data_IF_701671580712
#
_entry.id   IF_701671580712
#
_cell.length_a   1.000
_cell.length_b   1.000
_cell.length_c   1.000
_cell.angle_alpha   90.00
_cell.angle_beta   90.00
_cell.angle_gamma   90.00
#
_symmetry.space_group_name_H-M   'P 1'
#
loop_
_entity.id
_entity.type
_entity.pdbx_description
1 polymer ?
#
# COMPACT_ATOMS: atom_id res chain seq x y z
N UNK A 1 -8.45 -0.78 48.86
CA UNK A 1 -7.89 -1.94 49.35
C UNK A 1 -7.43 -2.19 48.06
N UNK A 2 -6.22 -1.60 47.36
CA UNK A 2 -4.84 -2.68 47.70
C UNK A 2 -4.24 -3.07 46.74
N UNK A 3 -3.98 -3.11 45.33
CA UNK A 3 -2.88 -2.65 45.85
C UNK A 3 -1.62 -4.34 45.79
N UNK A 4 -0.87 -4.67 45.27
CA UNK A 4 0.74 -4.18 44.57
C UNK A 4 1.23 -5.73 43.99
N UNK A 5 1.29 -5.25 42.98
CA UNK A 5 3.31 -5.67 42.20
C UNK A 5 3.43 -7.21 42.23
N UNK A 6 4.72 -7.73 41.67
CA UNK A 6 5.15 -7.22 40.32
C UNK A 6 6.11 -8.55 39.52
N UNK A 7 6.50 -7.98 38.75
CA UNK A 7 7.45 -8.93 37.75
C UNK A 7 7.97 -10.38 37.79
N UNK A 8 7.70 -11.47 37.26
CA UNK A 8 8.71 -12.37 36.51
C UNK A 8 9.29 -11.84 34.64
N UNK A 9 10.25 -11.15 34.63
CA UNK A 9 11.40 -11.58 33.54
C UNK A 9 11.81 -13.18 33.05
N UNK A 10 11.73 -13.78 31.94
CA UNK A 10 12.69 -14.69 31.31
C UNK A 10 12.39 -14.23 29.96
N UNK A 11 13.73 -13.71 29.62
CA UNK A 11 13.96 -13.57 28.49
C UNK A 11 15.35 -15.14 28.16
N UNK A 12 14.59 -15.63 27.22
CA UNK A 12 15.44 -16.56 26.74
C UNK A 12 15.67 -16.93 25.01
N UNK A 13 16.82 -16.60 24.68
CA UNK A 13 17.41 -15.87 23.26
C UNK A 13 18.25 -17.69 22.91
N UNK A 14 17.53 -18.16 21.30
CA UNK A 14 18.49 -18.53 20.57
C UNK A 14 18.86 -19.36 20.74
N UNK A 15 19.65 -20.42 19.98
CA UNK A 15 19.18 -20.81 18.08
C UNK A 15 19.05 -22.12 17.44
N UNK A 16 18.23 -21.83 16.39
CA UNK A 16 17.82 -23.14 15.50
C UNK A 16 18.50 -22.51 14.24
N UNK A 17 20.15 -22.48 13.99
CA UNK A 17 21.00 -22.60 13.00
C UNK A 17 21.37 -24.29 12.75
N UNK A 18 20.69 -24.61 11.93
CA UNK A 18 21.03 -26.36 11.50
C UNK A 18 19.79 -26.75 10.53
N UNK A 19 18.69 -26.19 9.70
CA UNK A 19 18.30 -26.73 8.54
C UNK A 19 18.71 -25.93 7.27
N UNK A 20 19.03 -25.10 7.48
CA UNK A 20 19.48 -23.57 6.51
C UNK A 20 21.18 -24.49 5.24
N UNK A 21 22.07 -24.76 6.11
CA UNK A 21 22.80 -25.75 5.51
C UNK A 21 22.88 -26.63 5.04
N UNK A 22 21.84 -27.80 5.46
CA UNK A 22 21.39 -28.70 4.70
C UNK A 22 21.08 -28.40 3.20
N UNK A 23 19.96 -27.54 3.26
CA UNK A 23 19.53 -26.96 1.74
C UNK A 23 20.53 -26.06 1.19
N UNK A 24 21.43 -25.31 1.37
CA UNK A 24 22.52 -24.66 0.83
C UNK A 24 23.10 -25.79 0.77
N UNK A 25 23.52 -27.02 0.68
CA UNK A 25 24.67 -27.85 0.66
C UNK A 25 24.23 -28.68 -0.72
N UNK A 26 22.46 -28.88 -0.52
CA UNK A 26 21.99 -29.88 -1.61
C UNK A 26 21.62 -28.85 -3.04
N UNK A 27 21.62 -27.68 -2.47
CA UNK A 27 21.64 -26.67 -3.94
C UNK A 27 22.54 -25.86 -3.97
N UNK A 28 23.69 -26.55 -3.72
CA UNK A 28 25.28 -26.05 -4.42
C UNK A 28 25.66 -27.37 -4.67
N UNK A 29 25.38 -28.12 -4.74
CA UNK A 29 26.04 -29.59 -5.08
C UNK A 29 25.36 -29.66 -6.41
N UNK A 30 24.10 -29.68 -6.48
CA UNK A 30 23.19 -29.45 -8.11
C UNK A 30 23.58 -28.19 -8.95
N UNK A 31 24.17 -27.27 -8.26
CA UNK A 31 25.05 -25.81 -8.77
C UNK A 31 25.87 -25.87 -9.74
N UNK A 32 27.18 -27.08 -8.90
CA UNK A 32 27.96 -27.81 -9.14
C UNK A 32 28.33 -28.61 -10.06
N UNK A 33 27.20 -29.96 -10.06
CA UNK A 33 26.93 -31.24 -11.15
C UNK A 33 26.42 -30.04 -12.07
N UNK A 34 25.82 -29.30 -12.55
CA UNK A 34 25.40 -28.54 -13.71
C UNK A 34 26.90 -27.73 -13.85
N UNK A 35 28.02 -27.43 -13.50
CA UNK A 35 28.97 -26.71 -14.30
C UNK A 35 29.93 -27.87 -14.84
N UNK A 36 29.91 -29.22 -14.16
CA UNK A 36 31.02 -29.87 -14.97
C UNK A 36 30.96 -30.76 -16.02
N UNK A 37 29.57 -31.06 -16.54
CA UNK A 37 29.52 -31.10 -17.84
C UNK A 37 29.87 -30.27 -19.06
N UNK A 38 31.54 -29.93 -19.18
CA UNK A 38 32.17 -29.72 -20.57
C UNK A 38 31.82 -29.00 -21.61
N UNK A 39 32.98 -27.61 -21.40
CA UNK A 39 33.27 -27.20 -22.47
C UNK A 39 31.85 -26.59 -23.95
N UNK A 40 30.96 -26.40 -23.92
CA UNK A 40 30.08 -26.37 -24.46
C UNK A 40 29.82 -25.02 -24.79
N UNK A 41 29.94 -24.55 -26.03
CA UNK A 41 29.50 -23.15 -26.51
C UNK A 41 28.37 -22.48 -25.51
N UNK A 42 27.79 -21.36 -25.11
CA UNK A 42 26.81 -21.00 -24.48
C UNK A 42 25.71 -21.22 -25.07
N UNK A 43 24.81 -22.49 -24.71
CA UNK A 43 23.52 -22.37 -25.43
C UNK A 43 22.92 -21.51 -24.81
N UNK A 44 21.92 -20.63 -25.84
CA UNK A 44 20.47 -19.91 -26.02
C UNK A 44 19.50 -20.62 -26.06
N UNK A 45 18.75 -20.46 -24.28
CA UNK A 45 17.26 -20.45 -24.89
C UNK A 45 16.99 -20.23 -25.38
N UNK A 46 15.23 -21.56 -25.79
CA UNK A 46 14.40 -21.05 -26.86
C UNK A 46 13.13 -21.49 -26.28
N UNK A 47 12.30 -20.64 -26.73
CA UNK A 47 11.07 -20.71 -26.00
C UNK A 47 9.75 -21.00 -26.98
N UNK A 48 8.90 -21.78 -26.41
CA UNK A 48 7.91 -22.10 -27.99
C UNK A 48 6.62 -22.13 -27.23
N UNK A 49 5.56 -21.31 -27.94
CA UNK A 49 4.37 -20.98 -27.52
C UNK A 49 3.54 -22.17 -28.29
N UNK A 50 2.33 -22.42 -27.46
CA UNK A 50 1.45 -23.17 -27.86
C UNK A 50 -0.04 -22.32 -27.35
N UNK A 51 -0.68 -22.73 -28.53
CA UNK A 51 -1.55 -21.60 -29.17
C UNK A 51 -3.05 -22.17 -28.51
N UNK A 52 -3.08 -23.66 -28.62
CA UNK A 52 -4.26 -24.71 -28.27
C UNK A 52 -3.37 -25.71 -27.23
N UNK A 53 -4.55 -26.40 -25.82
CA UNK A 53 -4.17 -27.05 -24.67
C UNK A 53 -5.06 -27.89 -24.84
N UNK A 54 -5.51 -29.06 -25.32
CA UNK A 54 -6.43 -30.03 -25.29
C UNK A 54 -7.28 -29.79 -23.60
N UNK A 55 -8.11 -30.13 -23.30
CA UNK A 55 -8.63 -30.62 -22.26
C UNK A 55 -8.17 -31.61 -21.41
N UNK A 56 -7.85 -31.67 -19.78
CA UNK A 56 -7.06 -32.31 -19.06
C UNK A 56 -5.92 -32.47 -19.30
N UNK A 57 -5.39 -31.61 -20.55
CA UNK A 57 -3.76 -31.56 -20.68
C UNK A 57 -2.92 -30.59 -19.55
N UNK A 58 -2.19 -31.09 -19.29
CA UNK A 58 -1.29 -30.93 -17.77
C UNK A 58 0.40 -30.35 -18.30
N UNK A 59 1.32 -29.78 -17.49
CA UNK A 59 2.16 -29.07 -18.08
C UNK A 59 3.09 -30.28 -17.87
N UNK A 60 3.16 -31.39 -17.74
CA UNK A 60 3.71 -32.76 -17.48
C UNK A 60 3.92 -33.36 -18.58
N UNK A 61 2.46 -33.17 -19.06
CA UNK A 61 2.04 -34.24 -20.69
C UNK A 61 2.66 -33.77 -21.79
N UNK A 62 3.29 -32.14 -21.60
CA UNK A 62 3.98 -31.49 -22.80
C UNK A 62 5.28 -31.69 -22.53
N UNK A 63 5.57 -32.60 -21.45
CA UNK A 63 7.52 -32.07 -20.95
C UNK A 63 7.30 -33.46 -21.79
N UNK A 64 6.59 -34.25 -20.88
CA UNK A 64 7.13 -36.20 -21.05
C UNK A 64 7.19 -35.82 -22.82
N UNK A 65 6.22 -35.45 -23.59
CA UNK A 65 5.66 -35.51 -25.18
C UNK A 65 7.13 -34.72 -25.69
N UNK A 66 7.02 -34.27 -25.21
CA UNK A 66 8.65 -32.41 -25.87
C UNK A 66 9.72 -33.16 -25.36
N UNK A 67 9.99 -33.66 -24.86
CA UNK A 67 11.30 -34.64 -24.14
C UNK A 67 11.95 -35.71 -25.20
N UNK A 68 10.89 -36.27 -25.80
CA UNK A 68 11.83 -36.78 -27.28
C UNK A 68 12.25 -36.36 -28.28
N UNK A 69 11.79 -34.55 -28.29
CA UNK A 69 12.39 -34.49 -29.10
C UNK A 69 14.19 -33.10 -28.72
N UNK A 70 14.07 -33.06 -27.31
CA UNK A 70 15.17 -32.19 -26.68
C UNK A 70 14.60 -32.29 -25.34
N UNK A 71 15.82 -31.61 -24.73
CA UNK A 71 15.78 -31.13 -23.11
C UNK A 71 14.63 -29.77 -23.49
N UNK A 72 13.79 -30.33 -22.11
CA UNK A 72 12.77 -29.40 -21.59
C UNK A 72 13.03 -28.86 -20.46
N UNK A 73 13.13 -27.32 -20.35
CA UNK A 73 13.17 -26.77 -19.19
C UNK A 73 11.58 -26.36 -18.59
N UNK A 74 11.38 -25.23 -18.48
CA UNK A 74 10.81 -24.51 -17.76
C UNK A 74 9.10 -24.38 -18.83
N UNK A 75 8.22 -24.79 -18.00
CA UNK A 75 6.60 -24.61 -18.61
C UNK A 75 5.58 -24.20 -17.91
N UNK A 76 5.36 -23.41 -18.42
CA UNK A 76 3.99 -22.23 -18.02
C UNK A 76 2.64 -22.44 -18.62
N UNK A 77 1.36 -22.95 -18.22
CA UNK A 77 0.40 -23.04 -18.99
C UNK A 77 -0.55 -21.25 -18.04
N UNK A 78 -1.35 -20.83 -18.68
CA UNK A 78 -2.22 -19.57 -18.54
C UNK A 78 -3.82 -20.84 -18.40
N UNK A 79 -4.01 -20.43 -17.27
CA UNK A 79 -5.30 -21.30 -16.79
C UNK A 79 -6.31 -20.28 -17.62
N UNK A 80 -7.63 -20.90 -17.48
CA UNK A 80 -9.11 -20.34 -18.14
C UNK A 80 -9.26 -19.05 -17.33
N UNK A 81 -9.56 -18.24 -17.15
CA UNK A 81 -10.39 -16.64 -16.57
C UNK A 81 -11.04 -17.53 -15.67
N UNK A 82 -11.00 -16.97 -13.93
CA UNK A 82 -11.68 -17.54 -12.80
C UNK A 82 -13.42 -17.50 -13.05
N UNK A 83 -13.71 -16.25 -13.95
CA UNK A 83 -14.90 -15.97 -14.27
C UNK A 83 -15.72 -17.11 -14.97
N UNK A 84 -15.15 -17.34 -16.04
CA UNK A 84 -15.44 -18.53 -17.19
C UNK A 84 -15.57 -19.97 -15.95
N UNK A 85 -14.62 -20.18 -15.41
CA UNK A 85 -13.95 -21.02 -14.81
C UNK A 85 -15.65 -21.28 -13.72
N UNK A 86 -16.04 -20.14 -13.44
CA UNK A 86 -16.83 -20.46 -12.00
C UNK A 86 -17.87 -20.68 -12.68
N UNK A 87 -18.05 -20.12 -13.71
CA UNK A 87 -19.80 -20.45 -14.59
C UNK A 87 -19.84 -21.27 -15.25
N UNK A 88 -18.65 -22.40 -15.96
CA UNK A 88 -18.67 -23.25 -15.94
C UNK A 88 -18.85 -24.73 -14.91
N UNK A 89 -18.44 -24.45 -13.55
CA UNK A 89 -18.56 -25.02 -12.38
C UNK A 89 -19.54 -24.84 -12.04
N UNK A 90 -20.59 -23.65 -11.92
CA UNK A 90 -21.78 -23.62 -11.55
C UNK A 90 -22.75 -24.26 -12.94
N UNK A 91 -22.67 -23.77 -13.55
CA UNK A 91 -23.59 -24.47 -14.35
C UNK A 91 -23.28 -26.07 -14.38
N UNK A 92 -22.35 -26.53 -14.32
CA UNK A 92 -22.51 -28.53 -13.97
C UNK A 92 -23.11 -28.67 -12.38
N UNK A 93 -23.14 -27.46 -11.27
CA UNK A 93 -23.60 -27.67 -10.45
C UNK A 93 -25.20 -28.06 -10.29
N UNK A 94 -25.58 -26.64 -11.51
CA UNK A 94 -27.81 -27.30 -12.10
C UNK A 94 -27.84 -27.98 -12.80
N UNK A 95 -27.29 -29.13 -12.83
CA UNK A 95 -27.82 -30.41 -13.51
C UNK A 95 -26.89 -30.78 -14.98
N UNK A 96 -25.93 -29.66 -15.46
CA UNK A 96 -24.83 -30.22 -16.69
C UNK A 96 -24.80 -31.36 -16.38
N UNK A 97 -24.45 -32.01 -17.36
CA UNK A 97 -23.35 -33.67 -17.56
C UNK A 97 -22.30 -33.24 -16.71
N UNK A 98 -21.82 -33.92 -15.63
CA UNK A 98 -21.15 -34.08 -14.91
C UNK A 98 -19.50 -34.34 -15.68
N UNK A 99 -19.00 -32.96 -16.21
CA UNK A 99 -17.96 -33.22 -17.33
C UNK A 99 -16.80 -32.77 -16.00
N UNK A 100 -16.01 -33.60 -15.85
CA UNK A 100 -15.02 -33.78 -15.06
C UNK A 100 -14.14 -32.13 -15.34
N UNK A 101 -14.19 -31.30 -14.36
CA UNK A 101 -14.18 -29.80 -14.37
C UNK A 101 -12.61 -29.47 -14.17
N UNK A 102 -11.90 -30.23 -15.46
CA UNK A 102 -10.15 -30.21 -14.90
C UNK A 102 -9.89 -28.72 -15.01
N UNK A 103 -8.33 -28.51 -14.56
CA UNK A 103 -8.10 -27.10 -14.99
C UNK A 103 -7.70 -26.76 -16.50
N UNK A 104 -9.00 -26.36 -16.73
CA UNK A 104 -8.53 -26.63 -18.42
C UNK A 104 -7.56 -25.03 -18.68
N UNK A 105 -6.94 -25.01 -19.90
CA UNK A 105 -5.74 -23.77 -19.94
C UNK A 105 -5.90 -23.20 -21.38
N UNK A 106 -5.31 -22.17 -21.61
CA UNK A 106 -6.02 -21.54 -22.77
C UNK A 106 -4.67 -21.44 -23.96
N UNK A 107 -3.55 -21.17 -22.82
CA UNK A 107 -2.33 -20.98 -23.67
C UNK A 107 -0.86 -21.23 -22.91
N UNK A 108 -0.32 -21.70 -23.35
CA UNK A 108 0.98 -22.28 -22.63
C UNK A 108 2.29 -21.78 -23.43
N UNK A 109 3.17 -21.88 -22.62
CA UNK A 109 4.97 -21.48 -23.06
C UNK A 109 5.77 -23.01 -22.31
N UNK A 110 6.68 -23.05 -23.98
CA UNK A 110 7.66 -24.30 -23.03
C UNK A 110 8.82 -23.59 -23.45
N UNK A 111 10.18 -23.84 -22.43
CA UNK A 111 11.28 -23.22 -22.73
C UNK A 111 11.87 -24.64 -23.24
N UNK A 112 13.07 -24.63 -24.24
CA UNK A 112 13.93 -25.71 -24.34
C UNK A 112 15.26 -25.09 -24.14
N UNK A 113 16.47 -25.83 -23.73
CA UNK A 113 17.53 -25.14 -23.21
C UNK A 113 18.24 -25.07 -24.08
N UNK A 114 17.82 -25.44 -25.85
CA UNK A 114 18.59 -25.01 -26.91
C UNK A 114 17.65 -24.50 -27.96
N UNK A 115 17.61 -23.73 -28.75
CA UNK A 115 17.00 -22.73 -29.33
C UNK A 115 16.92 -22.77 -30.72
N UNK A 116 17.89 -24.12 -31.18
CA UNK A 116 17.97 -24.69 -32.42
C UNK A 116 17.19 -25.51 -32.62
N UNK A 117 17.05 -26.31 -30.78
CA UNK A 117 15.75 -27.59 -31.56
C UNK A 117 14.36 -26.86 -31.15
N UNK A 118 14.58 -25.85 -30.17
CA UNK A 118 12.62 -25.43 -30.13
C UNK A 118 12.15 -24.90 -32.03
N UNK A 119 13.25 -24.20 -32.71
CA UNK A 119 12.81 -23.86 -34.20
C UNK A 119 12.49 -25.28 -34.59
N UNK A 120 13.26 -26.01 -34.80
CA UNK A 120 12.72 -27.60 -35.36
C UNK A 120 11.46 -28.17 -35.21
N UNK A 121 11.63 -28.10 -33.25
CA UNK A 121 9.87 -28.58 -32.77
C UNK A 121 8.82 -28.00 -33.33
N UNK A 122 9.28 -26.65 -33.48
CA UNK A 122 8.11 -25.56 -33.87
C UNK A 122 7.98 -26.03 -35.44
N UNK A 123 8.93 -25.99 -36.07
CA UNK A 123 8.97 -26.18 -37.65
C UNK A 123 7.85 -27.65 -37.84
N UNK A 124 8.41 -28.42 -37.35
CA UNK A 124 8.31 -29.85 -37.75
C UNK A 124 6.87 -30.39 -37.33
N UNK A 125 6.37 -30.05 -35.47
CA UNK A 125 5.51 -30.23 -34.93
C UNK A 125 4.13 -29.85 -35.04
N UNK A 126 4.27 -28.56 -35.34
CA UNK A 126 3.10 -27.24 -36.01
C UNK A 126 2.17 -28.28 -36.59
N UNK A 127 1.16 -28.15 -36.50
CA UNK A 127 -0.48 -28.99 -37.15
C UNK A 127 0.10 -30.25 -37.36
N UNK A 128 0.59 -30.90 -36.21
CA UNK A 128 0.59 -32.62 -36.50
C UNK A 128 -0.12 -32.55 -35.45
N UNK A 129 -0.63 -34.02 -34.97
CA UNK A 129 -1.56 -34.51 -34.02
C UNK A 129 -0.46 -35.34 -32.83
N UNK A 130 -1.30 -34.85 -31.78
CA UNK A 130 -0.69 -35.12 -30.42
C UNK A 130 -0.17 -36.42 -29.58
N UNK A 131 -0.82 -37.57 -30.42
CA UNK A 131 -1.14 -39.06 -30.54
C UNK A 131 -0.99 -39.41 -31.07
N UNK A 132 0.06 -40.39 -31.45
CA UNK A 132 0.05 -41.63 -32.48
C UNK A 132 -0.13 -42.92 -31.89
N UNK A 133 -0.91 -42.48 -30.44
CA UNK A 133 -1.41 -43.87 -29.89
C UNK A 133 -2.82 -44.03 -29.96
N UNK A 134 -3.47 -45.34 -30.34
CA UNK A 134 -4.89 -45.57 -30.54
C UNK A 134 -5.74 -44.66 -29.38
N UNK A 135 -5.08 -45.25 -28.66
CA UNK A 135 -6.22 -45.04 -27.17
C UNK A 135 -5.65 -44.00 -26.03
N UNK A 136 -4.67 -42.95 -26.64
CA UNK A 136 -4.51 -41.46 -26.30
C UNK A 136 -5.60 -40.21 -26.36
N UNK A 137 -5.53 -39.88 -25.00
CA UNK A 137 -6.97 -39.07 -24.80
C UNK A 137 -6.83 -37.86 -25.81
N UNK A 138 -5.65 -37.48 -26.50
CA UNK A 138 -5.20 -36.42 -27.23
C UNK A 138 -5.33 -36.80 -28.72
N UNK A 139 -5.48 -37.76 -28.90
CA UNK A 139 -5.98 -38.18 -30.56
C UNK A 139 -5.75 -37.30 -31.85
N UNK A 140 -7.03 -36.87 -31.32
CA UNK A 140 -7.70 -35.54 -32.74
C UNK A 140 -7.12 -34.29 -32.13
N UNK A 141 -6.48 -34.08 -31.82
CA UNK A 141 -5.93 -33.02 -31.23
C UNK A 141 -4.92 -32.83 -31.78
N UNK A 142 -4.65 -31.64 -32.27
CA UNK A 142 -3.73 -31.10 -33.32
C UNK A 142 -2.61 -30.28 -32.78
N UNK A 143 -0.94 -30.31 -32.72
CA UNK A 143 -0.07 -29.33 -32.17
C UNK A 143 -0.18 -27.82 -32.65
N UNK A 144 -0.31 -26.90 -31.74
CA UNK A 144 -0.33 -25.53 -32.22
C UNK A 144 1.08 -25.18 -31.50
N UNK A 145 1.77 -24.68 -32.24
CA UNK A 145 3.16 -24.20 -31.84
C UNK A 145 3.62 -23.35 -32.78
N UNK A 146 4.37 -22.31 -31.82
CA UNK A 146 4.55 -21.41 -32.61
C UNK A 146 6.57 -20.38 -32.01
N UNK A 147 7.35 -20.70 -32.55
CA UNK A 147 8.89 -20.45 -32.11
C UNK A 147 8.81 -18.93 -31.86
N UNK A 148 9.35 -18.54 -30.83
CA UNK A 148 9.14 -16.53 -30.63
C UNK A 148 10.67 -16.07 -30.43
N UNK A 149 10.76 -15.71 -31.53
CA UNK A 149 12.42 -15.43 -31.80
C UNK A 149 12.66 -14.23 -30.47
N UNK A 150 14.02 -14.33 -30.40
CA UNK A 150 14.40 -13.04 -28.75
C UNK A 150 13.29 -12.88 -27.95
N UNK A 151 12.67 -13.86 -27.45
CA UNK A 151 11.90 -13.83 -26.21
C UNK A 151 12.36 -15.04 -25.13
N UNK A 152 12.63 -14.74 -23.93
CA UNK A 152 13.32 -15.30 -22.70
C UNK A 152 11.99 -15.14 -22.13
N UNK A 153 12.58 -16.26 -20.67
CA UNK A 153 11.49 -16.33 -19.68
C UNK A 153 11.44 -15.40 -18.99
N UNK A 154 12.47 -14.28 -18.64
CA UNK A 154 12.42 -12.97 -18.00
C UNK A 154 10.81 -12.76 -18.32
N UNK A 155 11.01 -12.04 -20.05
CA UNK A 155 10.48 -11.30 -20.26
C UNK A 155 8.58 -11.75 -20.32
N UNK A 156 8.80 -13.10 -20.13
CA UNK A 156 7.24 -13.57 -19.92
C UNK A 156 6.73 -13.52 -18.23
N UNK A 157 7.56 -13.81 -18.02
CA UNK A 157 7.35 -13.39 -16.00
C UNK A 157 7.23 -11.85 -15.79
N UNK A 158 7.84 -11.16 -16.51
CA UNK A 158 7.69 -9.69 -16.64
C UNK A 158 6.00 -9.25 -16.77
N UNK A 159 6.40 -9.51 -18.38
CA UNK A 159 4.62 -9.35 -18.22
C UNK A 159 3.53 -9.77 -17.73
N UNK A 160 3.62 -11.40 -17.31
CA UNK A 160 2.81 -11.75 -16.47
C UNK A 160 2.42 -10.55 -15.05
N UNK A 161 4.00 -10.33 -14.61
CA UNK A 161 3.77 -10.20 -13.36
C UNK A 161 3.10 -8.06 -13.57
N UNK A 162 3.52 -7.61 -14.71
CA UNK A 162 2.54 -6.55 -14.79
C UNK A 162 1.03 -6.39 -14.78
N UNK A 163 0.38 -7.47 -15.61
CA UNK A 163 -0.90 -7.48 -16.19
C UNK A 163 -1.40 -8.12 -14.92
N UNK A 164 -0.97 -8.74 -13.67
CA UNK A 164 -1.46 -8.65 -12.32
C UNK A 164 -1.33 -7.67 -11.52
N UNK A 165 -0.34 -6.64 -11.92
CA UNK A 165 -0.21 -5.70 -10.75
C UNK A 165 -0.92 -4.25 -11.46
N UNK A 166 -1.37 -4.23 -12.86
CA UNK A 166 -2.07 -3.26 -13.42
C UNK A 166 -3.65 -3.93 -12.94
N UNK A 167 -4.02 -5.24 -13.29
CA UNK A 167 -5.26 -5.47 -12.75
C UNK A 167 -5.34 -5.20 -11.37
N UNK A 168 -4.44 -5.42 -10.68
CA UNK A 168 -5.04 -5.29 -9.03
C UNK A 168 -4.98 -3.90 -8.54
N UNK A 169 -3.84 -2.80 -9.30
CA UNK A 169 -4.16 -1.57 -8.95
C UNK A 169 -5.37 -0.90 -9.16
N UNK A 170 -5.93 -1.42 -10.85
CA UNK A 170 -7.20 -0.93 -11.00
C UNK A 170 -8.79 -1.41 -10.19
N UNK A 171 -8.77 -3.13 -9.58
CA UNK A 171 -9.68 -3.16 -8.58
C UNK A 171 -9.75 -2.46 -7.56
N UNK A 172 -8.29 -2.33 -7.10
CA UNK A 172 -8.31 -1.50 -5.42
C UNK A 172 -8.67 0.01 -5.98
N UNK A 173 -8.21 0.83 -7.20
CA UNK A 173 -9.19 2.31 -7.36
C UNK A 173 -10.17 1.89 -7.51
N UNK A 174 -11.38 1.34 -7.96
CA UNK A 174 -12.43 0.84 -8.27
C UNK A 174 -12.87 0.63 -6.68
N UNK A 175 -12.43 -0.45 -5.93
CA UNK A 175 -12.70 -0.52 -4.33
C UNK A 175 -12.42 0.85 -3.98
N UNK A 176 -11.54 1.37 -3.97
CA UNK A 176 -11.52 2.99 -3.14
C UNK A 176 -12.37 4.06 -3.41
N UNK A 177 -12.33 3.94 -5.01
CA UNK A 177 -14.10 4.90 -5.46
C UNK A 177 -14.52 4.05 -4.30
N UNK A 178 -15.66 3.21 -4.34
CA UNK A 178 -16.92 3.07 -4.20
C UNK A 178 -16.76 3.00 -2.35
N UNK A 179 -15.60 2.77 -1.73
CA UNK A 179 -15.28 2.91 -0.29
C UNK A 179 -15.53 4.80 0.15
N UNK A 180 -14.89 5.49 -0.75
CA UNK A 180 -15.12 7.11 -0.71
C UNK A 180 -16.32 7.32 -0.90
N UNK A 181 -17.30 6.94 -1.70
CA UNK A 181 -18.67 7.14 -1.76
C UNK A 181 -19.49 7.02 -1.05
N UNK A 182 -18.85 5.17 -0.27
CA UNK A 182 -19.44 4.90 0.95
C UNK A 182 -19.40 5.50 2.75
N UNK A 183 -18.56 5.98 2.68
CA UNK A 183 -18.02 6.73 3.74
C UNK A 183 -18.81 8.17 3.39
N UNK A 184 -18.77 8.41 2.42
CA UNK A 184 -19.66 10.32 2.14
C UNK A 184 -21.12 10.15 2.97
N UNK A 185 -21.26 8.57 2.19
CA UNK A 185 -22.75 8.39 2.53
C UNK A 185 -23.25 8.31 3.56
N UNK A 186 -22.49 8.03 4.85
CA UNK A 186 -22.49 7.24 6.44
C UNK A 186 -22.38 8.65 6.57
N UNK A 187 -21.07 9.44 6.45
CA UNK A 187 -20.84 10.73 6.86
C UNK A 187 -22.32 11.88 6.66
N UNK A 188 -22.66 11.72 5.34
CA UNK A 188 -23.88 12.79 5.48
C UNK A 188 -25.26 11.99 6.15
N UNK A 189 -25.70 11.07 6.12
CA UNK A 189 -26.33 10.15 6.99
C UNK A 189 -26.46 11.05 8.46
N UNK A 190 -25.11 10.59 9.18
CA UNK A 190 -24.66 10.50 10.41
C UNK A 190 -24.67 12.14 10.90
N UNK A 191 -24.35 13.32 9.78
CA UNK A 191 -24.51 14.42 9.97
C UNK A 191 -26.30 14.98 10.16
N UNK A 192 -26.75 14.55 9.06
CA UNK A 192 -28.41 14.34 9.23
C UNK A 192 -28.81 13.95 10.36
N UNK A 193 -28.38 12.97 11.06
CA UNK A 193 -29.01 12.47 12.36
C UNK A 193 -28.94 13.27 13.31
N UNK A 194 -27.51 13.95 13.44
CA UNK A 194 -26.76 14.78 14.67
C UNK A 194 -27.90 15.86 14.54
N UNK A 195 -28.06 16.67 13.20
CA UNK A 195 -28.87 17.59 12.90
C UNK A 195 -30.14 17.13 13.60
N UNK A 196 -31.16 16.79 13.28
CA UNK A 196 -32.50 16.50 13.82
C UNK A 196 -32.38 15.98 15.14
N UNK A 197 -31.50 15.03 15.91
CA UNK A 197 -31.36 15.38 16.82
C UNK A 197 -31.16 16.93 17.97
N UNK A 198 -30.28 17.83 17.51
CA UNK A 198 -29.80 19.23 17.66
C UNK A 198 -31.17 20.40 17.41
N UNK A 199 -32.16 19.64 16.60
CA UNK A 199 -33.19 20.69 16.12
C UNK A 199 -34.63 20.57 17.60
N UNK A 200 -34.23 19.03 18.08
CA UNK A 200 -35.42 18.32 19.28
C UNK A 200 -34.89 18.72 20.51
N UNK A 201 -33.35 19.73 20.55
CA UNK A 201 -33.46 19.86 22.31
C UNK A 201 -33.77 21.21 22.75
N UNK A 202 -34.77 21.28 23.69
CA UNK A 202 -35.32 22.12 23.94
C UNK A 202 -34.23 23.24 24.94
N UNK A 203 -33.35 22.97 25.33
CA UNK A 203 -32.24 24.21 25.81
C UNK A 203 -31.80 24.45 24.71
N UNK A 204 -31.65 24.78 23.48
CA UNK A 204 -31.15 25.36 22.15
C UNK A 204 -31.84 26.86 22.34
N UNK A 205 -31.28 27.91 22.85
CA UNK A 205 -31.73 29.43 22.38
C UNK A 205 -32.23 29.48 21.35
N UNK A 206 -33.69 30.13 20.96
CA UNK A 206 -34.49 30.50 19.71
C UNK A 206 -33.45 31.08 19.07
N UNK A 207 -32.30 30.52 18.20
CA UNK A 207 -31.67 31.79 17.18
C UNK A 207 -31.86 31.85 16.37
N UNK A 208 -32.37 33.42 16.05
CA UNK A 208 -32.33 33.81 15.24
C UNK A 208 -31.57 34.04 14.67
N UNK A 209 -31.14 34.03 13.35
CA UNK A 209 -29.67 33.90 12.36
C UNK A 209 -29.45 35.21 12.53
N UNK A 210 -29.01 36.12 14.04
CA UNK A 210 -28.93 37.57 13.18
C UNK A 210 -26.95 37.40 12.83
N UNK A 211 -27.28 37.34 11.41
CA UNK A 211 -26.42 38.26 10.31
C UNK A 211 -25.58 38.80 11.33
N UNK A 212 -24.29 38.41 11.81
CA UNK A 212 -23.67 39.57 12.41
C UNK A 212 -22.81 40.36 11.31
N UNK A 213 -23.99 41.18 11.20
CA UNK A 213 -23.43 42.65 10.42
C UNK A 213 -21.94 43.10 10.40
N UNK A 214 -21.37 42.99 9.50
CA UNK A 214 -19.64 43.85 9.76
C UNK A 214 -19.71 44.76 10.75
N UNK A 215 -19.57 45.62 11.14
CA UNK A 215 -19.42 46.93 11.75
C UNK A 215 -18.81 47.79 10.46
N UNK A 216 -19.93 48.64 10.79
CA UNK A 216 -19.74 49.85 9.18
C UNK A 216 -18.57 50.61 9.56
N UNK A 217 -17.40 50.93 8.54
CA UNK A 217 -15.87 51.98 8.43
C UNK A 217 -16.51 53.24 9.58
N UNK A 218 -17.68 53.69 9.65
CA UNK A 218 -18.01 54.95 10.32
C UNK A 218 -17.53 54.41 12.15
N UNK A 219 -18.40 53.15 11.83
CA UNK A 219 -18.43 52.78 13.58
C UNK A 219 -17.40 52.24 14.14
N UNK A 220 -16.09 51.72 12.90
CA UNK A 220 -15.26 51.14 13.15
C UNK A 220 -14.05 52.73 13.80
N UNK A 221 -14.08 53.97 12.85
CA UNK A 221 -13.66 54.98 13.17
C UNK A 221 -13.90 55.52 14.64
N UNK A 222 -15.63 55.74 14.73
CA UNK A 222 -16.35 55.93 15.98
C UNK A 222 -15.58 55.09 17.66
N UNK A 223 -15.10 54.01 17.12
CA UNK A 223 -14.84 53.01 18.14
C UNK A 223 -13.20 53.41 18.49
N UNK A 224 -12.38 53.89 17.21
CA UNK A 224 -10.91 54.19 17.46
C UNK A 224 -10.73 55.49 18.32
N UNK A 225 -12.35 56.47 17.97
CA UNK A 225 -12.04 57.88 18.40
C UNK A 225 -12.22 57.45 19.97
N UNK A 226 -13.42 56.60 20.31
CA UNK A 226 -13.75 56.46 21.31
C UNK A 226 -12.93 55.88 22.52
N UNK A 227 -11.63 55.31 21.88
CA UNK A 227 -10.42 54.74 22.88
C UNK A 227 -8.84 55.13 22.15
N UNK A 228 -8.39 56.67 22.64
CA UNK A 228 -7.54 57.14 22.03
C UNK A 228 -6.44 56.83 23.48
N UNK A 229 -5.71 56.45 22.70
CA UNK A 229 -4.37 56.20 23.47
C UNK A 229 -4.30 54.74 24.76
N UNK A 230 -5.46 53.82 24.14
CA UNK A 230 -5.27 52.39 25.09
C UNK A 230 -3.83 51.90 25.18
N UNK A 231 -3.77 51.78 23.73
CA UNK A 231 -1.70 51.19 23.52
C UNK A 231 -1.15 51.93 24.14
N UNK A 232 -0.85 53.34 23.72
CA UNK A 232 -0.34 54.56 24.02
C UNK A 232 0.37 53.99 25.85
N UNK A 233 -0.90 53.91 26.29
CA UNK A 233 -1.42 54.35 28.36
C UNK A 233 -0.52 52.43 28.62
N UNK A 234 -1.00 51.61 27.93
CA UNK A 234 -0.40 50.54 28.11
C UNK A 234 1.06 50.32 27.83
N UNK A 235 1.58 51.03 26.61
CA UNK A 235 3.30 51.01 26.23
C UNK A 235 3.96 51.90 27.59
N UNK A 236 3.25 53.17 28.34
CA UNK A 236 4.11 53.58 28.91
C UNK A 236 3.78 52.80 30.32
N UNK A 237 2.95 52.19 30.69
CA UNK A 237 2.62 50.91 31.62
C UNK A 237 3.79 50.18 31.49
N UNK A 238 4.24 49.86 30.52
CA UNK A 238 5.04 48.77 30.31
C UNK A 238 6.57 49.36 30.83
N UNK A 239 6.36 50.14 30.52
CA UNK A 239 8.36 51.26 30.14
C UNK A 239 7.96 51.82 31.73
N UNK A 240 6.98 51.96 32.26
CA UNK A 240 7.06 52.40 33.86
C UNK A 240 7.34 51.15 35.15
N UNK A 241 6.87 50.18 34.49
CA UNK A 241 7.25 48.66 35.28
C UNK A 241 8.54 48.21 35.06
N UNK A 242 9.29 48.15 33.62
CA UNK A 242 10.43 48.34 32.76
C UNK A 242 11.92 49.08 33.90
N UNK A 243 11.30 50.31 34.36
CA UNK A 243 12.03 51.65 34.99
C UNK A 243 11.77 50.98 36.55
N UNK A 244 10.66 51.01 37.09
CA UNK A 244 10.95 50.04 38.51
C UNK A 244 11.74 48.81 39.08
N UNK A 245 11.84 48.18 38.08
CA UNK A 245 12.89 46.96 37.99
C UNK A 245 14.54 47.24 38.18
N UNK A 246 14.54 48.53 37.43
CA UNK A 246 16.02 49.36 37.80
C UNK A 246 16.88 49.82 38.86
N UNK A 247 15.79 50.59 39.46
CA UNK A 247 15.80 51.41 40.81
C UNK A 247 16.42 50.58 41.99
N UNK A 248 16.29 49.34 42.08
CA UNK A 248 17.53 48.87 43.31
C UNK A 248 18.48 48.74 42.54
N UNK A 249 19.17 48.43 41.24
CA UNK A 249 20.21 48.19 40.89
C UNK A 249 21.05 49.48 40.47
N UNK A 250 20.71 51.22 40.33
CA UNK A 250 21.01 51.87 40.29
C UNK A 250 21.31 52.42 41.63
N UNK A 251 20.39 52.13 42.34
CA UNK A 251 20.81 52.79 44.09
C UNK A 251 22.12 51.91 44.52
N UNK A 252 22.43 50.36 44.15
CA UNK A 252 23.98 49.91 44.27
C UNK A 252 24.97 50.44 43.84
N UNK A 253 24.56 51.23 42.52
CA UNK A 253 25.67 51.24 41.51
C UNK A 253 26.03 52.71 41.92
N UNK A 254 25.11 53.67 42.12
CA UNK A 254 25.14 54.92 42.42
C UNK A 254 25.71 55.48 43.83
N UNK A 255 25.03 55.02 44.86
CA UNK A 255 24.60 55.51 46.21
C UNK A 255 23.57 55.84 46.53
N UNK A 256 23.16 55.58 47.44
CA UNK A 256 21.79 56.18 48.02
C UNK A 256 22.05 57.48 48.48
N UNK A 257 21.09 58.80 47.84
CA UNK A 257 21.61 59.73 48.56
C UNK A 257 21.30 60.24 50.22
N UNK A 258 22.35 60.20 50.66
CA UNK A 258 21.74 60.66 52.54
C UNK A 258 20.34 61.13 52.54
N UNK A 259 19.35 60.39 53.93
CA UNK A 259 18.48 61.53 53.98
C UNK A 259 18.89 62.53 54.71
N UNK A 260 18.49 63.74 54.56
CA UNK A 260 18.94 64.97 55.17
C UNK A 260 17.80 64.68 56.36
N UNK A 261 18.37 64.79 57.44
CA UNK A 261 17.58 65.06 58.83
C UNK A 261 17.70 66.47 58.78
N UNK A 262 16.74 67.22 59.19
CA UNK A 262 16.42 68.12 59.60
C UNK A 262 15.00 68.61 60.46
N UNK A 263 15.39 68.86 61.71
CA UNK A 263 14.26 68.92 62.61
C UNK A 263 12.56 69.15 62.78
N UNK A 264 12.17 68.48 63.38
CA UNK A 264 10.96 68.86 64.37
C UNK A 264 11.07 69.92 64.78
N UNK A 265 9.72 70.67 64.37
CA UNK A 265 9.76 71.99 64.99
C UNK A 265 7.90 71.60 65.17
N UNK A 266 7.90 72.00 66.24
CA UNK A 266 6.28 71.82 67.18
C UNK A 266 6.01 73.17 67.27
N UNK A 267 4.98 73.93 66.62
CA UNK A 267 4.25 74.79 67.44
C UNK A 267 2.59 75.03 66.55
N UNK A 268 1.76 74.71 67.98
CA UNK A 268 0.03 74.87 67.48
C UNK A 268 -0.05 76.77 67.05
N UNK A 269 -1.44 76.55 67.13
CA UNK A 269 -2.48 77.98 66.94
C UNK A 269 -2.62 78.24 65.77
N UNK A 270 -3.88 78.14 65.31
CA UNK A 270 -5.37 78.24 65.74
C UNK A 270 -6.02 79.42 64.75
N UNK A 271 -7.15 79.47 64.28
CA UNK A 271 -7.89 80.69 64.17
C UNK A 271 -7.66 81.42 63.26
N UNK A 272 -8.10 81.72 61.73
CA UNK A 272 -9.01 82.69 61.25
C UNK A 272 -10.16 81.57 60.22
#
# INVERSE_FOLDING_TARGET
MEGEDSEKAATEREPLEGTDQALEAEEEEEESEEAACGSKKRVVPGIVYLGHIPPRFRPLHVRNLLSAYGEVGRVFFQAEDRFVRRKKKAAAAAGGKKRSYSKDYTEGWVEFRDKRVAKRVAASLHNTPMGARRRSPFRYDLWNLKYLHRFTWSHLSEHLAFERQVRRQRLRAEVAQAKRETDFYLQSVERGQRFLAADGDPARPDGSWTFAQRPTEQELRARKAARPGERERARLATVQDKARSNKGLLARIFGAPPPSESMEGTSRVRDS
#
